data_IF_923779869138
#
_entry.id   IF_923779869138
#
_cell.length_a   1.000
_cell.length_b   1.000
_cell.length_c   1.000
_cell.angle_alpha   90.00
_cell.angle_beta   90.00
_cell.angle_gamma   90.00
#
_symmetry.space_group_name_H-M   'P 1'
#
loop_
_entity.id
_entity.type
_entity.pdbx_description
1 polymer ?
#
# COMPACT_ATOMS: atom_id res chain seq x y z
N UNK A 1 -3.88 -20.54 -6.79
CA UNK A 1 -2.23 -19.70 -7.14
C UNK A 1 -2.47 -19.04 -5.74
N UNK A 2 -0.75 -18.90 -5.26
CA UNK A 2 -0.92 -18.99 -3.77
C UNK A 2 -1.94 -17.74 -3.04
N UNK A 3 -2.25 -18.17 -2.52
CA UNK A 3 -3.24 -17.46 -1.36
C UNK A 3 -2.56 -17.32 -0.12
N UNK A 4 -1.64 -16.93 -0.25
CA UNK A 4 -0.46 -16.54 1.04
C UNK A 4 0.12 -15.56 1.34
N UNK A 5 0.58 -14.76 1.92
CA UNK A 5 1.53 -13.83 2.24
C UNK A 5 3.08 -13.97 1.58
N UNK A 6 3.34 -13.46 1.54
CA UNK A 6 4.82 -12.94 0.87
C UNK A 6 5.83 -11.88 1.37
N UNK A 7 7.02 -11.97 1.81
CA UNK A 7 7.43 -11.10 2.57
C UNK A 7 7.86 -11.37 3.52
N UNK A 8 9.13 -10.96 4.42
CA UNK A 8 9.41 -11.22 5.83
C UNK A 8 9.92 -9.87 6.44
N UNK A 9 9.57 -9.61 7.63
CA UNK A 9 9.67 -8.57 8.27
C UNK A 9 8.26 -6.97 8.25
N UNK A 10 8.86 -6.32 7.85
CA UNK A 10 7.69 -4.78 8.10
C UNK A 10 6.99 -4.82 6.90
N UNK A 11 7.16 -5.88 6.04
CA UNK A 11 6.13 -5.34 4.28
C UNK A 11 5.67 -6.54 4.18
N UNK A 12 4.29 -7.09 3.65
CA UNK A 12 4.25 -8.03 3.17
C UNK A 12 3.36 -7.98 2.30
N UNK A 13 3.10 -8.56 1.37
CA UNK A 13 1.99 -8.59 0.19
C UNK A 13 1.48 -10.29 -0.20
N UNK A 14 0.04 -10.03 -0.64
CA UNK A 14 -0.77 -10.77 -1.06
C UNK A 14 -1.66 -10.34 -2.41
N UNK A 15 -1.95 -11.77 -2.92
CA UNK A 15 -2.95 -11.74 -4.41
C UNK A 15 -3.87 -12.37 -3.57
N UNK A 16 -4.99 -11.72 -3.74
CA UNK A 16 -6.45 -11.63 -3.21
C UNK A 16 -7.52 -11.94 -4.34
N UNK A 17 -7.90 -12.54 -5.43
CA UNK A 17 -9.10 -12.23 -5.94
C UNK A 17 -7.93 -11.17 -7.52
N UNK A 18 -8.50 -10.44 -7.86
CA UNK A 18 -7.93 -9.85 -8.78
C UNK A 18 -7.41 -8.11 -7.79
N UNK A 19 -7.46 -8.64 -6.74
CA UNK A 19 -6.71 -7.40 -5.64
C UNK A 19 -5.47 -7.69 -5.53
N UNK A 20 -4.89 -6.90 -5.12
CA UNK A 20 -3.45 -7.07 -4.37
C UNK A 20 -3.17 -6.09 -3.71
N UNK A 21 -3.51 -6.87 -2.12
CA UNK A 21 -2.70 -6.23 -0.48
C UNK A 21 -1.41 -6.61 -0.10
N UNK A 22 -1.27 -5.29 0.12
CA UNK A 22 0.05 -4.60 0.97
C UNK A 22 0.15 -4.35 2.80
N UNK A 23 0.63 -5.37 3.77
CA UNK A 23 0.70 -4.77 5.07
C UNK A 23 2.01 -4.54 5.25
N UNK A 24 1.41 -2.99 5.98
CA UNK A 24 2.48 -3.17 7.02
C UNK A 24 2.98 -2.12 8.08
N UNK A 25 4.27 -3.35 8.99
CA UNK A 25 3.82 -3.37 10.72
C UNK A 25 4.34 -1.87 11.17
N UNK A 26 3.31 -1.48 11.99
CA UNK A 26 4.09 -0.45 12.75
C UNK A 26 4.44 0.83 12.01
N UNK A 27 3.55 2.79 12.87
CA UNK A 27 3.51 3.51 12.06
C UNK A 27 5.20 4.24 13.06
N UNK A 28 4.91 5.34 11.68
CA UNK A 28 5.80 6.31 12.04
C UNK A 28 5.59 7.46 11.74
N UNK A 29 5.87 9.13 12.27
CA UNK A 29 5.37 10.47 12.06
C UNK A 29 6.15 10.65 10.90
N UNK A 30 7.00 10.06 10.30
CA UNK A 30 7.72 10.17 8.73
C UNK A 30 7.37 9.47 7.75
N UNK A 31 6.25 10.28 6.85
CA UNK A 31 5.61 9.44 5.32
C UNK A 31 6.97 9.27 4.36
N UNK A 32 7.73 9.80 4.21
CA UNK A 32 9.07 9.47 3.30
C UNK A 32 9.29 8.85 3.63
N UNK A 33 9.38 8.01 4.91
CA UNK A 33 9.82 6.60 5.31
C UNK A 33 9.34 5.47 4.56
N UNK A 34 8.09 5.61 4.07
CA UNK A 34 7.85 4.39 3.47
C UNK A 34 7.64 4.45 2.13
N UNK A 35 7.96 5.10 1.36
CA UNK A 35 8.56 5.22 0.26
C UNK A 35 9.83 4.18 -0.43
N UNK A 36 10.82 4.06 0.23
CA UNK A 36 11.78 3.25 0.20
C UNK A 36 11.89 2.38 0.94
N UNK A 37 10.95 2.02 1.78
CA UNK A 37 10.63 1.19 2.29
C UNK A 37 9.65 -0.45 1.34
N UNK A 38 8.93 0.50 0.92
CA UNK A 38 7.56 -0.41 0.05
C UNK A 38 8.52 -0.89 -1.46
N UNK A 39 9.07 0.67 -1.77
CA UNK A 39 9.97 0.15 -2.72
C UNK A 39 11.08 -0.97 -2.92
N UNK A 40 11.99 -0.89 -2.30
CA UNK A 40 12.74 -1.63 -2.02
C UNK A 40 12.23 -3.33 -1.83
N UNK A 41 10.87 -3.52 -1.20
CA UNK A 41 10.44 -4.97 -1.21
C UNK A 41 9.54 -5.15 -2.44
N UNK A 42 9.14 -4.18 -3.28
CA UNK A 42 8.26 -4.24 -4.53
C UNK A 42 9.82 -4.90 -5.47
N UNK A 43 10.66 -4.07 -5.48
CA UNK A 43 11.62 -4.56 -6.11
C UNK A 43 12.76 -5.72 -6.15
N UNK A 44 12.51 -6.23 -4.79
CA UNK A 44 13.08 -7.78 -4.49
C UNK A 44 12.10 -8.71 -4.33
N UNK A 45 10.29 -8.82 -3.93
CA UNK A 45 9.97 -9.69 -4.01
C UNK A 45 9.16 -9.78 -4.39
N UNK A 46 8.63 -8.81 -5.43
CA UNK A 46 7.15 -8.60 -6.44
C UNK A 46 7.45 -9.05 -7.72
N UNK A 47 7.42 -9.85 -8.82
CA UNK A 47 7.63 -10.07 -10.07
C UNK A 47 6.00 -9.72 -11.20
N UNK A 48 5.56 -8.24 -11.29
CA UNK A 48 4.51 -8.20 -11.99
C UNK A 48 4.89 -7.47 -13.47
N UNK A 49 3.64 -7.81 -14.30
CA UNK A 49 3.73 -7.31 -15.30
C UNK A 49 2.41 -6.10 -14.79
N UNK A 50 2.50 -4.84 -14.77
CA UNK A 50 1.83 -4.01 -14.43
C UNK A 50 0.68 -4.29 -15.81
N UNK A 51 -0.88 -3.67 -15.49
CA UNK A 51 -1.41 -3.91 -16.85
C UNK A 51 -2.37 -2.54 -17.39
N UNK A 52 -2.81 -1.85 -18.12
CA UNK A 52 -3.32 -0.58 -18.51
C UNK A 52 -4.99 -0.72 -17.63
N UNK A 53 -5.53 -0.04 -17.99
CA UNK A 53 -7.13 0.38 -16.72
C UNK A 53 -7.09 1.13 -15.64
N UNK A 54 -7.68 0.95 -14.97
CA UNK A 54 -8.49 2.12 -14.06
C UNK A 54 -7.81 1.40 -12.57
N UNK A 55 -7.64 1.66 -12.01
CA UNK A 55 -7.64 1.15 -10.84
C UNK A 55 -8.09 2.40 -9.43
N UNK A 56 -8.52 1.10 -8.23
CA UNK A 56 -9.07 1.60 -7.09
C UNK A 56 -7.84 1.44 -5.82
N UNK A 57 -7.58 2.38 -5.22
CA UNK A 57 -6.53 2.39 -4.46
C UNK A 57 -6.65 3.34 -2.82
N UNK A 58 -6.75 2.05 -1.82
CA UNK A 58 -7.43 2.18 -0.68
C UNK A 58 -6.00 2.17 -0.02
N UNK A 59 -6.10 3.28 0.75
CA UNK A 59 -4.63 2.66 2.29
C UNK A 59 -5.66 3.09 3.45
N UNK A 60 -5.47 2.33 4.57
CA UNK A 60 -6.06 2.10 5.47
C UNK A 60 -4.62 2.53 6.87
N UNK A 61 -4.68 3.33 7.84
CA UNK A 61 -3.95 4.04 8.55
C UNK A 61 -4.42 3.35 9.82
N UNK A 62 -4.23 2.18 10.46
CA UNK A 62 -4.31 1.70 12.04
C UNK A 62 -3.40 2.08 13.08
N UNK A 63 -4.14 3.22 14.26
CA UNK A 63 -3.07 3.51 15.07
C UNK A 63 -3.67 2.79 16.53
N UNK A 64 -2.81 2.35 17.68
CA UNK A 64 -3.33 1.97 19.00
C UNK A 64 -3.09 3.37 19.38
N UNK A 65 -4.00 3.76 20.58
CA UNK A 65 -4.52 5.36 21.14
C UNK A 65 -4.26 5.99 20.22
N UNK A 66 -3.81 7.44 20.87
CA UNK A 66 -3.29 8.51 19.43
C UNK A 66 -3.01 8.49 18.52
N UNK A 67 -3.47 8.51 17.10
CA UNK A 67 -2.68 8.87 15.97
C UNK A 67 -1.67 9.57 16.10
N UNK A 68 -0.76 9.04 15.23
CA UNK A 68 0.61 9.80 15.09
C UNK A 68 0.41 11.14 13.91
N UNK A 69 0.94 11.86 14.15
CA UNK A 69 1.26 13.30 13.51
C UNK A 69 1.44 13.33 12.37
N UNK A 70 0.95 12.22 11.29
CA UNK A 70 1.07 12.32 10.07
C UNK A 70 0.05 12.54 9.07
N UNK A 71 0.88 13.53 8.26
CA UNK A 71 0.06 13.70 6.79
C UNK A 71 -0.58 12.40 5.65
N UNK A 72 -2.14 12.42 5.99
CA UNK A 72 -2.69 11.36 4.94
C UNK A 72 -2.16 11.29 3.46
N UNK A 73 -1.95 13.12 3.04
CA UNK A 73 -1.63 13.14 1.57
C UNK A 73 -0.26 12.85 1.31
N UNK A 74 0.32 12.98 2.01
CA UNK A 74 1.71 12.78 2.36
C UNK A 74 2.30 11.16 2.66
N UNK A 75 1.38 10.30 3.39
CA UNK A 75 1.37 9.09 3.36
C UNK A 75 1.07 8.24 1.80
N UNK A 76 -0.23 8.68 1.22
CA UNK A 76 -0.85 8.15 0.32
C UNK A 76 0.37 8.76 -1.06
N UNK A 77 1.04 9.92 -1.17
CA UNK A 77 1.76 10.30 -2.05
C UNK A 77 3.22 9.39 -2.12
N UNK A 78 3.57 8.95 -1.32
CA UNK A 78 5.18 8.13 -0.93
C UNK A 78 4.62 7.01 -1.00
N UNK A 79 3.38 5.86 -0.49
CA UNK A 79 3.06 4.99 -1.23
C UNK A 79 2.45 4.63 -2.22
N UNK A 80 1.60 5.36 -3.37
CA UNK A 80 1.51 5.51 -4.82
C UNK A 80 2.96 5.68 -5.60
N UNK A 81 3.66 6.49 -5.25
CA UNK A 81 5.18 6.43 -5.84
C UNK A 81 5.71 5.24 -5.57
N UNK A 82 5.75 4.15 -4.88
CA UNK A 82 6.71 3.02 -4.33
C UNK A 82 5.79 1.81 -4.76
N UNK A 83 4.65 1.42 -5.35
CA UNK A 83 3.72 0.76 -5.94
C UNK A 83 3.59 1.29 -7.45
N UNK A 84 3.92 2.72 -8.09
CA UNK A 84 3.94 2.81 -9.19
C UNK A 84 4.97 2.30 -10.28
N UNK A 85 4.72 1.47 -11.53
CA UNK A 85 5.51 0.45 -12.49
C UNK A 85 5.36 -0.78 -11.65
N UNK A 86 4.49 -1.07 -10.55
CA UNK A 86 4.54 -2.51 -10.40
C UNK A 86 2.87 -3.03 -10.32
N UNK A 87 2.27 -2.65 -9.87
CA UNK A 87 0.74 -2.36 -9.89
C UNK A 87 -0.03 -2.04 -10.38
N UNK A 88 1.02 -0.72 -11.43
CA UNK A 88 0.08 -0.50 -12.16
C UNK A 88 1.19 0.86 -13.27
N UNK A 89 1.20 1.19 -14.27
CA UNK A 89 2.15 1.83 -15.12
C UNK A 89 1.81 3.35 -14.80
N UNK A 90 0.92 4.05 -14.17
CA UNK A 90 1.17 5.61 -13.99
C UNK A 90 0.27 6.09 -12.92
N UNK A 91 -0.03 7.01 -12.00
CA UNK A 91 -0.60 7.38 -11.06
C UNK A 91 -2.05 7.61 -11.67
N UNK A 92 -1.62 8.27 -13.02
CA UNK A 92 -3.12 8.53 -13.99
C UNK A 92 -4.26 7.55 -13.84
N UNK A 93 -4.03 6.37 -14.09
CA UNK A 93 -4.53 5.06 -13.49
C UNK A 93 -5.30 4.67 -12.76
N UNK A 94 -4.79 5.48 -11.40
CA UNK A 94 -5.92 5.50 -10.29
C UNK A 94 -7.23 6.08 -10.06
N UNK A 95 -7.84 6.09 -10.59
CA UNK A 95 -9.53 6.60 -10.81
C UNK A 95 -10.27 6.70 -9.32
N UNK A 96 -9.97 6.47 -8.33
CA UNK A 96 -10.55 6.42 -6.99
C UNK A 96 -9.27 5.93 -5.66
N UNK A 97 -9.20 7.14 -5.49
CA UNK A 97 -8.42 7.24 -3.56
C UNK A 97 -8.91 7.34 -2.62
N UNK A 98 -8.61 5.74 -1.67
CA UNK A 98 -9.94 6.13 0.13
C UNK A 98 -7.84 6.21 0.54
N UNK A 99 -8.27 7.15 1.35
CA UNK A 99 -7.13 7.50 1.79
C UNK A 99 -7.65 7.85 4.15
N UNK A 100 -7.73 6.52 4.31
CA UNK A 100 -8.50 6.84 6.12
C UNK A 100 -7.35 6.49 7.19
N UNK A 101 -7.86 7.25 8.61
CA UNK A 101 -7.18 6.69 9.78
C UNK A 101 -8.22 5.84 10.14
N UNK A 102 -8.07 4.80 11.23
CA UNK A 102 -8.67 4.37 11.85
C UNK A 102 -7.98 3.94 13.17
N UNK A 103 -9.03 3.89 14.20
CA UNK A 103 -7.89 3.44 15.30
C UNK A 103 -8.68 1.85 15.08
N UNK A 104 -7.21 0.98 15.54
CA UNK A 104 -7.53 -0.43 15.21
C UNK A 104 -6.57 -1.36 16.80
N UNK A 105 -6.56 -2.75 16.17
CA UNK A 105 -5.75 -3.85 17.66
C UNK A 105 -4.36 -3.39 17.46
N UNK A 106 -3.80 -3.10 16.65
CA UNK A 106 -2.34 -2.80 15.82
C UNK A 106 -1.83 -1.62 15.10
N UNK A 107 -0.62 -0.68 15.75
CA UNK A 107 -0.13 0.01 14.67
C UNK A 107 0.01 -0.82 13.01
N UNK A 108 -0.91 -0.21 11.92
CA UNK A 108 -0.45 -0.88 10.57
C UNK A 108 -1.10 0.35 9.48
N UNK A 109 -0.54 -0.19 7.83
CA UNK A 109 -0.91 0.59 6.73
C UNK A 109 -1.36 -1.06 5.81
N UNK A 110 -2.24 -0.88 5.60
CA UNK A 110 -3.07 -1.64 4.48
C UNK A 110 -3.21 -0.75 3.23
N UNK A 111 -2.92 -1.23 2.87
CA UNK A 111 -3.13 -0.72 0.90
C UNK A 111 -3.68 -2.18 0.31
N UNK A 112 -4.70 -1.27 -0.48
CA UNK A 112 -5.54 -2.38 -1.26
C UNK A 112 -5.35 -2.04 -2.33
N UNK A 113 -5.05 -2.72 -3.28
CA UNK A 113 -5.42 -2.31 -5.21
C UNK A 113 -6.26 -3.43 -6.17
N UNK A 114 -6.79 -2.66 -6.60
CA UNK A 114 -7.46 -3.87 -7.29
C UNK A 114 -8.29 -3.15 -8.74
N UNK A 115 -8.47 -3.58 -9.70
CA UNK A 115 -9.40 -2.80 -11.16
C UNK A 115 -10.49 -1.90 -10.88
N UNK A 116 -10.52 -1.33 -11.00
CA UNK A 116 -12.14 -0.31 -11.51
C UNK A 116 -12.89 -0.99 -12.19
N UNK A 117 -14.24 -1.77 -11.74
CA UNK A 117 -15.35 -2.47 -12.57
C UNK A 117 -16.16 -1.19 -13.02
#
# INVERSE_FOLDING_TARGET
MTSGWIGTGKVRLRETGDAVEIAIDGLTTQAKYYKPLVYEFMRKEWVSRPSWGDYVVEIRMEHVGDPPHIDLDNLAKALLDAIKGYLFHDDAQVARLLVERHEGERERITIRVFPRA
#
